data_IF_493167638922
#
_entry.id   IF_493167638922
#
_cell.length_a   1.000
_cell.length_b   1.000
_cell.length_c   1.000
_cell.angle_alpha   90.00
_cell.angle_beta   90.00
_cell.angle_gamma   90.00
#
_symmetry.space_group_name_H-M   'P 1'
#
loop_
_entity.id
_entity.type
_entity.pdbx_description
1 polymer ?
#
# COMPACT_ATOMS: atom_id res chain seq x y z
N UNK A 1 -5.71 -21.89 4.38
CA UNK A 1 -6.06 -20.10 4.14
C UNK A 1 -5.99 -20.37 2.70
N UNK A 2 -7.56 -20.42 1.91
CA UNK A 2 -8.03 -20.61 0.77
C UNK A 2 -7.43 -19.76 -0.14
N UNK A 3 -6.56 -20.66 -1.82
CA UNK A 3 -5.89 -20.10 -2.31
C UNK A 3 -6.69 -18.93 -3.21
N UNK A 4 -7.62 -18.85 -3.40
CA UNK A 4 -8.44 -18.11 -4.17
C UNK A 4 -8.22 -16.41 -3.38
N UNK A 5 -8.38 -16.44 -2.16
CA UNK A 5 -8.53 -15.55 -1.08
C UNK A 5 -7.23 -14.71 -1.39
N UNK A 6 -6.02 -15.49 -1.58
CA UNK A 6 -4.47 -15.28 -1.50
C UNK A 6 -4.56 -14.85 -2.47
N UNK A 7 -5.26 -15.15 -4.13
CA UNK A 7 -4.92 -14.80 -5.29
C UNK A 7 -5.63 -13.08 -5.18
N UNK A 8 -7.01 -13.29 -5.24
CA UNK A 8 -7.70 -11.89 -4.73
C UNK A 8 -7.13 -10.42 -4.22
N UNK A 9 -6.20 -11.29 -3.04
CA UNK A 9 -5.51 -10.15 -2.15
C UNK A 9 -4.62 -9.38 -2.90
N UNK A 10 -3.18 -10.42 -3.83
CA UNK A 10 -2.76 -10.43 -4.64
C UNK A 10 -2.79 -9.08 -4.74
N UNK A 11 -3.93 -9.41 -6.09
CA UNK A 11 -4.00 -8.81 -7.24
C UNK A 11 -4.44 -7.07 -6.65
N UNK A 12 -5.38 -6.96 -5.89
CA UNK A 12 -5.95 -6.11 -5.08
C UNK A 12 -4.56 -5.04 -4.53
N UNK A 13 -3.98 -5.74 -3.99
CA UNK A 13 -1.85 -5.39 -3.24
C UNK A 13 -1.10 -4.89 -4.70
N UNK A 14 -1.16 -5.69 -5.34
CA UNK A 14 -0.19 -5.29 -6.78
C UNK A 14 -0.94 -3.57 -7.50
N UNK A 15 -2.08 -3.98 -7.42
CA UNK A 15 -3.08 -2.97 -8.22
C UNK A 15 -2.54 -0.94 -6.81
N UNK A 16 -2.54 -1.76 -6.22
CA UNK A 16 -2.12 -0.64 -4.89
C UNK A 16 -0.99 0.01 -4.90
N UNK A 17 -0.16 -0.77 -5.00
CA UNK A 17 1.21 -0.59 -5.01
C UNK A 17 2.11 -0.24 -6.07
N UNK A 18 1.05 -0.37 -7.33
CA UNK A 18 1.76 0.10 -8.54
C UNK A 18 0.87 1.41 -8.97
N UNK A 19 0.31 2.40 -8.01
CA UNK A 19 -0.66 3.52 -8.23
C UNK A 19 0.40 4.03 -7.33
N UNK A 20 1.29 5.32 -7.98
CA UNK A 20 2.08 6.36 -8.20
C UNK A 20 1.54 7.33 -6.90
N UNK A 21 2.34 7.17 -6.21
CA UNK A 21 2.20 8.30 -4.77
C UNK A 21 3.87 8.67 -4.26
N UNK A 22 3.63 8.69 -2.52
CA UNK A 22 5.03 9.29 -1.98
C UNK A 22 6.03 8.66 -1.99
N UNK A 23 5.92 7.09 -1.67
CA UNK A 23 6.38 5.92 -1.91
C UNK A 23 7.34 5.84 -3.04
N UNK A 24 6.31 5.82 -4.41
CA UNK A 24 7.01 6.13 -5.63
C UNK A 24 8.26 6.99 -5.52
N UNK A 25 7.56 8.22 -4.98
CA UNK A 25 8.31 9.42 -5.49
C UNK A 25 10.02 9.23 -4.47
N UNK A 26 9.81 8.73 -2.93
CA UNK A 26 10.93 8.65 -2.31
C UNK A 26 11.73 7.49 -3.22
N UNK A 27 11.37 6.43 -3.91
CA UNK A 27 12.11 5.38 -4.57
C UNK A 27 12.75 5.71 -5.42
N UNK A 28 12.42 6.85 -6.17
CA UNK A 28 12.52 7.48 -7.92
C UNK A 28 13.78 8.63 -6.92
N UNK A 29 13.25 9.58 -6.17
CA UNK A 29 14.40 10.52 -5.44
C UNK A 29 15.94 9.70 -5.05
N UNK A 30 15.67 8.68 -4.54
CA UNK A 30 16.88 7.59 -3.84
C UNK A 30 17.88 7.00 -5.24
N UNK A 31 17.14 6.41 -6.27
CA UNK A 31 17.96 6.32 -7.30
C UNK A 31 18.80 7.14 -8.10
N UNK A 32 18.13 8.36 -8.18
CA UNK A 32 18.45 9.31 -9.51
C UNK A 32 19.94 10.39 -8.51
N UNK A 33 19.75 10.32 -7.21
CA UNK A 33 20.85 10.39 -6.62
C UNK A 33 22.06 9.98 -6.70
N UNK A 34 21.93 8.84 -6.05
CA UNK A 34 23.09 7.51 -6.15
C UNK A 34 22.07 6.27 -6.24
N UNK A 35 22.30 5.37 -7.38
CA UNK A 35 22.24 4.12 -7.24
C UNK A 35 21.79 3.34 -5.99
N UNK A 36 23.08 3.52 -5.21
CA UNK A 36 23.35 2.97 -4.14
C UNK A 36 22.36 3.17 -3.04
N UNK A 37 22.15 4.26 -2.75
CA UNK A 37 20.52 4.83 -1.97
C UNK A 37 19.52 3.83 -1.96
N UNK A 38 19.35 3.65 -3.13
CA UNK A 38 18.28 2.50 -3.18
C UNK A 38 17.94 1.68 -2.61
N UNK A 39 19.09 0.75 -2.19
CA UNK A 39 18.50 -0.29 -0.63
C UNK A 39 18.35 0.10 0.26
N UNK A 40 19.14 1.55 1.05
CA UNK A 40 18.59 1.61 2.45
C UNK A 40 17.13 2.32 2.17
N UNK A 41 17.16 3.37 1.49
CA UNK A 41 15.71 3.40 1.33
C UNK A 41 14.51 2.68 0.89
N UNK A 42 14.53 1.85 0.19
CA UNK A 42 13.68 0.53 0.27
C UNK A 42 13.31 0.31 0.89
N UNK A 43 14.53 -0.36 1.64
CA UNK A 43 14.47 -1.25 2.99
C UNK A 43 13.79 -0.98 4.19
N UNK A 44 14.52 0.69 4.37
CA UNK A 44 13.41 1.57 5.09
C UNK A 44 11.89 0.92 4.79
N UNK A 45 10.99 1.33 3.69
CA UNK A 45 10.00 1.52 3.39
C UNK A 45 9.62 0.01 3.57
N UNK A 46 10.45 -0.75 3.64
CA UNK A 46 9.14 -2.27 3.63
C UNK A 46 9.53 -2.84 5.20
N UNK A 47 10.61 -1.68 5.83
CA UNK A 47 10.62 -2.12 6.88
C UNK A 47 8.91 -1.36 7.88
N UNK A 48 8.85 -0.45 7.56
CA UNK A 48 7.43 0.70 7.90
C UNK A 48 6.74 -0.34 7.31
N UNK A 49 6.18 -0.61 6.16
CA UNK A 49 5.00 -1.50 6.10
C UNK A 49 4.99 -2.68 6.90
N UNK A 50 5.91 -3.51 6.84
CA UNK A 50 6.19 -4.40 8.12
C UNK A 50 5.67 -4.19 9.54
N UNK A 51 6.15 -3.20 9.86
CA UNK A 51 5.85 -2.73 11.10
C UNK A 51 4.13 -2.33 11.28
N UNK A 52 4.28 -1.70 10.58
CA UNK A 52 2.20 -1.61 9.94
C UNK A 52 1.67 -2.78 10.04
N UNK A 53 1.90 -3.44 9.26
CA UNK A 53 1.15 -4.76 8.87
C UNK A 53 1.01 -5.51 10.33
N UNK A 54 1.96 -5.52 11.35
CA UNK A 54 1.74 -6.26 12.32
C UNK A 54 1.01 -5.93 13.20
N UNK A 55 1.03 -4.26 14.07
CA UNK A 55 0.58 -3.46 14.41
C UNK A 55 -1.31 -3.56 14.01
N UNK A 56 -1.63 -3.64 12.96
CA UNK A 56 -2.75 -3.83 12.58
C UNK A 56 -3.26 -5.08 12.44
N UNK A 57 -2.57 -6.31 12.38
CA UNK A 57 -2.83 -8.09 12.65
C UNK A 57 -3.15 -7.83 14.02
N UNK A 58 -2.29 -7.24 14.50
CA UNK A 58 -2.86 -7.12 16.20
C UNK A 58 -3.69 -6.51 16.72
N UNK A 59 -4.15 -5.48 16.69
CA UNK A 59 -4.94 -4.35 16.55
C UNK A 59 -6.51 -4.98 15.83
N UNK A 60 -6.34 -5.30 14.82
CA UNK A 60 -7.63 -5.64 14.11
C UNK A 60 -8.73 -6.93 14.86
N UNK A 61 -7.28 -7.48 15.15
CA UNK A 61 -7.76 -9.38 15.84
C UNK A 61 -8.04 -9.05 17.38
N UNK A 62 -7.73 -7.88 17.91
CA UNK A 62 -8.66 -7.59 19.15
C UNK A 62 -9.46 -6.69 18.82
N UNK A 63 -9.95 -5.98 17.74
CA UNK A 63 -11.13 -5.26 17.66
C UNK A 63 -11.90 -6.47 17.50
N UNK A 64 -12.21 -7.13 16.49
CA UNK A 64 -12.62 -8.01 15.91
C UNK A 64 -13.66 -9.11 16.83
N UNK A 65 -12.63 -9.40 17.95
CA UNK A 65 -13.06 -10.25 19.66
C UNK A 65 -13.61 -8.75 20.28
N UNK A 66 -14.17 -7.75 19.78
CA UNK A 66 -14.76 -6.70 20.82
C UNK A 66 -15.79 -5.96 20.29
N UNK A 67 -15.69 -5.98 19.36
CA UNK A 67 -16.89 -5.45 18.54
C UNK A 67 -17.13 -5.26 17.13
N UNK A 68 -17.94 -5.83 16.14
CA UNK A 68 -18.45 -6.52 15.05
C UNK A 68 -18.67 -4.70 13.92
N UNK A 69 -19.89 -3.89 15.07
CA UNK A 69 -19.72 -2.25 14.80
C UNK A 69 -18.69 -1.74 14.19
N UNK A 70 -17.49 -1.88 14.98
CA UNK A 70 -15.91 -1.27 14.70
C UNK A 70 -15.64 -1.57 13.37
N UNK A 71 -15.85 -2.81 13.27
CA UNK A 71 -15.37 -3.05 11.85
C UNK A 71 -15.95 -2.84 10.75
N UNK A 72 -16.82 -2.98 11.00
CA UNK A 72 -18.31 -2.01 9.78
C UNK A 72 -17.84 -1.03 9.86
N UNK A 73 -17.59 -0.15 10.60
CA UNK A 73 -17.19 1.62 10.41
C UNK A 73 -15.84 1.46 9.48
N UNK A 74 -14.79 0.81 10.02
CA UNK A 74 -13.48 0.88 9.30
C UNK A 74 -13.58 0.11 8.24
N UNK A 75 -14.51 -1.02 7.84
CA UNK A 75 -14.52 -1.27 6.50
C UNK A 75 -14.97 -0.22 5.54
N UNK A 76 -16.36 0.64 5.99
CA UNK A 76 -16.54 1.51 5.07
C UNK A 76 -15.87 3.09 4.88
N UNK A 77 -14.89 3.01 6.07
CA UNK A 77 -13.78 4.22 5.96
C UNK A 77 -12.94 4.08 5.22
N UNK A 78 -12.28 2.68 4.93
CA UNK A 78 -11.37 2.68 3.69
C UNK A 78 -12.06 2.40 2.26
N UNK A 79 -13.46 2.25 2.30
CA UNK A 79 -13.82 1.99 1.06
C UNK A 79 -13.86 3.38 0.33
N UNK A 80 -14.52 4.03 0.83
CA UNK A 80 -14.51 5.31 0.60
C UNK A 80 -13.12 6.12 0.33
N UNK A 81 -12.28 5.84 1.34
CA UNK A 81 -10.80 6.39 1.12
C UNK A 81 -9.95 6.32 -0.16
N UNK A 82 -10.47 4.80 -0.58
CA UNK A 82 -9.89 3.94 -2.06
C UNK A 82 -10.97 4.95 -2.81
N UNK A 83 -11.69 5.49 -3.20
CA UNK A 83 -12.49 5.96 -3.97
C UNK A 83 -11.58 7.35 -3.97
N UNK A 84 -11.30 8.28 -2.74
CA UNK A 84 -10.96 9.25 -2.78
C UNK A 84 -9.42 9.31 -3.42
N UNK A 85 -8.30 8.11 -2.85
CA UNK A 85 -7.12 8.06 -3.90
C UNK A 85 -7.33 7.63 -5.28
N UNK A 86 -8.39 6.63 -5.82
CA UNK A 86 -8.44 6.80 -7.28
C UNK A 86 -8.44 7.98 -7.84
N UNK A 87 -9.96 8.71 -7.34
CA UNK A 87 -9.74 9.89 -7.77
C UNK A 87 -8.51 11.40 -7.49
N UNK A 88 -7.85 10.79 -6.52
CA UNK A 88 -6.78 11.70 -6.24
C UNK A 88 -5.78 11.18 -7.59
N UNK A 89 -5.13 10.16 -7.63
CA UNK A 89 -4.72 9.67 -8.96
C UNK A 89 -5.22 9.80 -10.34
N UNK A 90 -6.37 10.14 -10.47
CA UNK A 90 -7.11 10.67 -11.58
C UNK A 90 -6.78 12.23 -11.40
N UNK A 91 -7.19 12.71 -10.82
CA UNK A 91 -6.85 14.21 -10.45
C UNK A 91 -5.45 15.09 -10.11
N UNK A 92 -4.27 14.33 -9.84
CA UNK A 92 -3.02 15.07 -9.19
C UNK A 92 -2.07 14.38 -9.42
N UNK A 93 -1.35 14.41 -11.03
CA UNK A 93 -0.14 13.81 -11.49
C UNK A 93 1.14 14.22 -10.96
N UNK A 94 1.26 14.96 -9.98
CA UNK A 94 2.58 15.77 -9.54
C UNK A 94 3.17 14.78 -8.40
N UNK A 95 4.30 14.12 -8.59
CA UNK A 95 5.24 13.64 -7.32
C UNK A 95 5.21 15.04 -6.37
N UNK A 96 5.26 14.78 -4.83
CA UNK A 96 4.95 15.37 -3.94
C UNK A 96 6.92 16.34 -4.33
N UNK A 97 7.00 17.59 -4.27
CA UNK A 97 8.12 18.41 -4.26
C UNK A 97 9.18 17.96 -2.98
N UNK A 98 10.25 16.80 -3.40
CA UNK A 98 10.88 16.49 -2.38
C UNK A 98 12.30 17.37 -2.40
N UNK A 99 12.07 18.74 -3.01
CA UNK A 99 13.29 19.21 -3.24
C UNK A 99 13.58 20.16 -1.61
N UNK A 100 14.34 19.67 -0.69
CA UNK A 100 15.10 19.95 0.17
C UNK A 100 16.33 19.03 0.95
N UNK A 101 17.10 19.07 0.68
CA UNK A 101 18.68 19.17 0.65
C UNK A 101 19.11 19.18 2.35
N UNK A 102 20.23 18.16 2.45
CA UNK A 102 21.36 18.19 2.29
C UNK A 102 22.79 17.06 2.11
N UNK A 103 23.10 16.81 1.43
CA UNK A 103 24.62 16.08 1.44
C UNK A 103 24.41 14.45 0.79
N UNK A 104 25.28 14.13 0.20
CA UNK A 104 25.53 12.40 0.38
C UNK A 104 24.60 11.81 1.62
N UNK A 105 23.18 11.34 2.19
CA UNK A 105 22.76 11.12 3.46
C UNK A 105 23.25 9.69 3.41
N UNK A 106 23.47 9.50 4.50
CA UNK A 106 24.46 8.17 5.01
C UNK A 106 23.23 6.97 4.73
N UNK A 107 23.43 5.75 4.49
CA UNK A 107 22.72 4.70 4.67
C UNK A 107 21.52 4.87 5.64
N UNK A 108 21.68 4.85 7.20
CA UNK A 108 20.79 5.34 8.20
C UNK A 108 20.27 6.14 7.75
N UNK A 109 20.74 7.53 7.22
CA UNK A 109 19.35 8.20 7.42
C UNK A 109 18.32 8.26 5.77
N UNK A 110 18.75 7.57 5.46
CA UNK A 110 17.80 7.01 3.95
C UNK A 110 17.16 5.79 4.57
N UNK A 111 17.31 5.26 5.30
CA UNK A 111 16.66 4.06 5.88
C UNK A 111 15.78 4.71 6.75
N UNK A 112 16.15 4.98 7.45
CA UNK A 112 15.13 5.70 8.79
C UNK A 112 13.96 6.99 8.05
N UNK A 113 14.64 7.71 7.31
CA UNK A 113 13.42 8.41 6.16
C UNK A 113 12.11 7.38 5.36
N UNK A 114 12.80 6.53 5.03
CA UNK A 114 11.77 5.37 4.67
C UNK A 114 10.79 5.14 5.45
N UNK A 115 11.41 4.45 6.46
CA UNK A 115 10.23 4.09 8.00
C UNK A 115 9.29 5.10 7.59
N UNK A 116 9.63 6.03 8.19
CA UNK A 116 9.09 7.67 8.50
C UNK A 116 7.90 7.63 7.47
N UNK A 117 8.39 7.99 5.85
CA UNK A 117 7.09 8.00 4.47
C UNK A 117 6.28 6.72 4.48
N UNK A 118 6.70 5.53 5.03
CA UNK A 118 5.44 4.31 4.96
C UNK A 118 4.78 3.89 6.45
N UNK A 119 5.44 5.14 7.79
CA UNK A 119 4.79 4.42 8.56
C UNK A 119 3.43 6.22 8.51
N UNK A 120 3.86 7.13 7.90
CA UNK A 120 3.20 8.09 7.90
C UNK A 120 2.39 8.06 6.68
N UNK A 121 2.21 6.94 5.53
CA UNK A 121 1.72 7.09 4.43
C UNK A 121 -0.16 6.86 4.73
N UNK A 122 -0.52 7.85 4.85
CA UNK A 122 -2.02 7.07 4.99
C UNK A 122 -2.42 5.74 4.58
N UNK A 123 -2.08 5.68 2.72
CA UNK A 123 -2.55 4.97 2.09
C UNK A 123 -2.13 3.43 2.81
N UNK A 124 -0.90 2.88 3.57
CA UNK A 124 -0.48 2.18 3.83
C UNK A 124 -1.62 1.55 5.55
N UNK A 125 -1.87 2.18 6.17
CA UNK A 125 -2.75 2.42 7.19
C UNK A 125 -4.09 1.71 7.02
N UNK A 126 -4.86 2.54 5.66
CA UNK A 126 -6.33 2.14 5.09
C UNK A 126 -6.25 0.81 4.12
N UNK A 127 -5.07 0.41 3.72
CA UNK A 127 -4.97 -1.28 3.21
C UNK A 127 -5.01 -1.89 4.27
N UNK A 128 -4.18 -1.66 5.21
CA UNK A 128 -4.12 -2.61 6.16
C UNK A 128 -5.27 -2.48 7.37
N UNK A 129 -6.11 -1.53 7.64
CA UNK A 129 -6.91 -1.93 8.14
C UNK A 129 -8.55 -2.19 7.86
N UNK A 130 -8.91 -1.74 6.71
CA UNK A 130 -9.52 -1.38 5.88
C UNK A 130 -10.11 -2.96 5.31
N UNK A 131 -8.70 -3.12 4.45
CA UNK A 131 -8.95 -4.11 3.24
C UNK A 131 -8.47 -5.23 3.83
N UNK A 132 -7.42 -5.44 3.69
CA UNK A 132 -6.80 -6.67 4.80
C UNK A 132 -7.52 -7.51 5.05
N UNK A 133 -8.51 -7.37 6.87
CA UNK A 133 -9.14 -7.77 7.09
C UNK A 133 -10.05 -8.62 6.22
N UNK A 134 -11.04 -8.15 5.21
CA UNK A 134 -11.86 -8.69 4.60
C UNK A 134 -11.22 -9.63 3.70
N UNK A 135 -10.12 -10.12 3.65
CA UNK A 135 -9.56 -11.41 3.06
C UNK A 135 -8.93 -12.37 4.40
N UNK A 136 -9.63 -12.13 5.51
CA UNK A 136 -9.24 -13.03 6.74
C UNK A 136 -10.65 -14.01 6.97
N UNK A 137 -10.82 -15.22 7.64
CA UNK A 137 -11.76 -15.92 7.42
C UNK A 137 -11.73 -16.42 8.68
N UNK A 138 -12.42 -15.93 9.53
CA UNK A 138 -13.23 -16.98 11.13
C UNK A 138 -13.26 -18.46 10.70
N UNK A 139 -13.37 -19.37 9.41
CA UNK A 139 -14.05 -20.30 9.52
C UNK A 139 -12.70 -21.41 8.85
N UNK A 140 -11.43 -20.46 9.01
CA UNK A 140 -10.45 -21.77 8.46
C UNK A 140 -9.54 -21.88 9.77
N UNK A 141 -8.39 -22.87 9.51
CA UNK A 141 -8.14 -23.50 10.86
C UNK A 141 -6.77 -23.03 11.07
N UNK A 142 -6.59 -21.82 10.84
CA UNK A 142 -5.72 -20.65 10.69
C UNK A 142 -6.29 -19.27 11.74
N UNK A 143 -5.61 -18.59 12.70
CA UNK A 143 -6.36 -17.91 13.68
C UNK A 143 -6.48 -16.31 12.30
N UNK A 144 -6.67 -15.81 12.55
CA UNK A 144 -7.35 -14.40 11.39
C UNK A 144 -6.03 -13.43 11.75
N UNK A 145 -5.31 -13.22 12.86
CA UNK A 145 -4.09 -12.73 13.11
C UNK A 145 -3.10 -13.52 12.25
N UNK A 146 -3.18 -14.80 11.82
CA UNK A 146 -2.21 -15.52 11.21
C UNK A 146 -2.40 -15.14 9.81
N UNK A 147 -3.50 -14.93 9.39
CA UNK A 147 -3.63 -14.50 7.84
C UNK A 147 -3.38 -13.58 7.33
N UNK A 148 -3.43 -12.30 8.65
CA UNK A 148 -3.60 -11.06 8.13
C UNK A 148 -1.57 -10.81 8.27
N UNK A 149 -1.02 -11.51 9.19
CA UNK A 149 0.38 -11.29 8.69
C UNK A 149 0.95 -11.95 7.51
N UNK A 150 0.27 -13.53 6.97
CA UNK A 150 0.66 -13.72 6.01
C UNK A 150 0.03 -13.02 5.04
N UNK A 151 -0.83 -12.22 4.76
CA UNK A 151 -1.24 -11.11 3.94
C UNK A 151 -0.43 -10.08 3.33
N UNK A 152 -0.11 -9.38 4.60
CA UNK A 152 1.01 -8.27 4.81
C UNK A 152 2.50 -8.67 4.32
N UNK A 153 2.51 -10.14 4.70
CA UNK A 153 3.46 -10.60 3.85
C UNK A 153 3.50 -10.61 2.47
N UNK A 154 2.72 -11.11 1.75
CA UNK A 154 2.56 -10.61 0.42
C UNK A 154 2.56 -9.30 -0.05
N UNK A 155 2.21 -8.38 0.65
CA UNK A 155 1.64 -7.31 0.48
C UNK A 155 3.16 -6.11 0.09
N UNK A 156 4.30 -7.00 1.53
CA UNK A 156 5.33 -6.15 1.68
C UNK A 156 6.43 -6.44 0.11
N UNK A 157 5.81 -8.23 0.15
CA UNK A 157 6.83 -8.83 -1.24
C UNK A 157 6.38 -7.88 -2.18
N UNK A 158 5.33 -7.72 -2.67
CA UNK A 158 4.75 -7.04 -3.81
C UNK A 158 5.43 -5.40 -3.53
N UNK A 159 5.60 -4.65 -2.87
CA UNK A 159 6.07 -3.48 -2.53
C UNK A 159 7.56 -3.29 -2.84
N UNK A 160 8.27 -4.75 -2.62
CA UNK A 160 9.92 -4.82 -2.37
C UNK A 160 10.08 -4.65 -3.79
N UNK A 161 9.47 -5.86 -4.79
CA UNK A 161 9.52 -5.77 -6.28
C UNK A 161 8.99 -4.17 -6.90
N UNK A 162 7.64 -3.89 -6.79
CA UNK A 162 7.80 -2.67 -7.68
C UNK A 162 8.54 -1.78 -7.12
N UNK A 163 9.37 -1.18 -5.52
CA UNK A 163 9.64 -0.42 -5.47
C UNK A 163 11.42 -0.19 -5.61
N UNK A 164 11.79 -1.49 -5.46
CA UNK A 164 13.32 -1.36 -6.34
C UNK A 164 13.35 -1.57 -7.68
N UNK A 165 12.34 -1.99 -7.78
CA UNK A 165 11.98 -2.02 -10.13
C UNK A 165 12.02 -0.49 -10.11
N UNK A 166 11.28 0.24 -9.58
CA UNK A 166 11.00 1.99 -9.70
C UNK A 166 12.57 2.20 -9.31
N UNK A 167 12.93 2.11 -7.84
CA UNK A 167 14.33 3.03 -7.66
C UNK A 167 15.38 2.83 -8.21
N UNK A 168 15.79 1.11 -8.73
CA UNK A 168 16.56 1.44 -9.41
C UNK A 168 16.86 1.48 -10.90
N UNK A 169 14.84 1.59 -11.80
CA UNK A 169 15.09 1.27 -13.08
C UNK A 169 14.59 3.03 -13.08
N UNK A 170 14.75 4.15 -12.30
CA UNK A 170 13.87 5.42 -12.44
C UNK A 170 15.05 6.21 -12.94
N UNK A 171 16.46 6.15 -13.13
CA UNK A 171 17.66 6.58 -13.74
C UNK A 171 17.44 6.02 -15.08
N UNK A 172 16.67 4.91 -16.00
CA UNK A 172 16.82 4.76 -17.50
C UNK A 172 15.39 4.96 -18.26
N UNK A 173 14.26 4.55 -17.12
CA UNK A 173 13.13 4.72 -17.55
C UNK A 173 12.00 5.85 -17.60
N UNK A 174 12.42 7.17 -16.17
CA UNK A 174 11.31 7.50 -15.91
C UNK A 174 11.88 9.18 -16.16
N UNK A 175 13.09 9.72 -16.73
CA UNK A 175 13.91 10.68 -16.57
C UNK A 175 13.60 10.13 -18.23
N UNK A 176 13.13 9.38 -18.87
CA UNK A 176 13.02 9.39 -20.41
C UNK A 176 11.50 9.66 -21.16
N UNK A 177 10.55 9.27 -20.54
CA UNK A 177 8.75 9.17 -20.57
C UNK A 177 7.97 9.06 -19.71
N UNK A 178 7.51 10.37 -19.40
CA UNK A 178 6.60 11.06 -18.36
C UNK A 178 5.12 11.06 -18.90
N UNK A 179 4.73 10.70 -20.41
CA UNK A 179 3.66 9.96 -20.23
C UNK A 179 3.37 8.53 -19.92
N UNK A 180 4.44 7.95 -19.57
CA UNK A 180 3.97 6.43 -19.32
C UNK A 180 3.99 6.15 -17.77
N UNK A 181 4.21 7.27 -16.82
CA UNK A 181 4.21 7.12 -15.66
C UNK A 181 2.40 7.43 -15.35
N UNK A 182 2.37 8.50 -16.14
CA UNK A 182 0.90 9.23 -16.12
C UNK A 182 -0.14 8.05 -16.42
N UNK A 183 -0.29 7.44 -17.56
CA UNK A 183 -0.83 6.13 -18.21
C UNK A 183 -1.17 5.25 -17.21
N UNK A 184 -0.07 4.86 -16.42
CA UNK A 184 0.08 3.82 -14.97
C UNK A 184 -0.83 4.29 -13.79
N UNK A 185 -0.78 5.46 -13.72
CA UNK A 185 -1.60 6.42 -12.68
C UNK A 185 -3.14 6.49 -13.06
N UNK A 186 -3.61 6.10 -14.42
CA UNK A 186 -4.92 6.86 -14.60
C UNK A 186 -5.43 5.62 -14.59
N UNK A 187 -4.45 4.14 -14.89
CA UNK A 187 -5.10 2.63 -14.91
C UNK A 187 -5.42 2.47 -13.53
N UNK A 188 -4.61 2.75 -12.77
CA UNK A 188 -4.21 2.58 -11.24
C UNK A 188 -5.89 3.16 -10.17
N UNK A 189 -5.81 4.14 -10.71
CA UNK A 189 -6.76 5.16 -10.06
C UNK A 189 -8.35 4.37 -10.54
N UNK A 190 -8.43 4.19 -11.80
CA UNK A 190 -9.82 3.05 -12.10
C UNK A 190 -9.84 2.08 -11.45
N UNK A 191 -9.26 1.46 -11.74
CA UNK A 191 -9.47 -0.36 -10.90
C UNK A 191 -9.53 -0.03 -9.27
N UNK A 192 -8.92 1.06 -8.55
CA UNK A 192 -8.82 1.52 -6.93
C UNK A 192 -10.39 1.82 -6.52
N UNK A 193 -11.07 2.69 -7.67
CA UNK A 193 -12.53 3.44 -7.69
C UNK A 193 -13.41 2.01 -7.31
N UNK A 194 -13.57 0.86 -8.76
CA UNK A 194 -14.15 0.09 -9.28
C UNK A 194 -14.09 -0.70 -7.79
N UNK A 195 -13.01 -1.10 -7.16
CA UNK A 195 -13.09 -2.31 -5.88
C UNK A 195 -13.47 -1.32 -4.66
N UNK A 196 -13.46 -0.25 -4.95
CA UNK A 196 -13.76 1.30 -3.69
C UNK A 196 -15.20 0.60 -3.84
N UNK A 197 -16.30 0.92 -4.93
CA UNK A 197 -17.72 1.01 -5.09
C UNK A 197 -17.97 -0.95 -4.61
N UNK A 198 -17.00 -1.70 -5.26
CA UNK A 198 -17.41 -3.08 -5.25
C UNK A 198 -17.32 -3.60 -3.83
N UNK A 199 -16.60 -3.34 -2.70
CA UNK A 199 -16.57 -3.46 -1.13
C UNK A 199 -17.73 -2.78 -0.67
N UNK A 200 -18.07 -1.56 -1.05
CA UNK A 200 -19.64 -0.74 -0.82
C UNK A 200 -20.69 -1.58 -1.26
N UNK A 201 -20.82 -2.15 -2.23
CA UNK A 201 -21.94 -2.87 -2.85
C UNK A 201 -22.40 -4.13 -1.89
N UNK A 202 -20.96 -5.21 -1.85
CA UNK A 202 -21.40 -6.27 -1.18
C UNK A 202 -21.68 -6.21 0.12
N UNK A 203 -21.27 -5.19 0.83
CA UNK A 203 -21.32 -4.76 2.23
C UNK A 203 -22.89 -4.40 2.59
N UNK A 204 -23.80 -3.68 1.43
CA UNK A 204 -24.72 -3.11 1.61
C UNK A 204 -25.71 -4.49 1.36
N UNK A 205 -25.24 -5.23 0.07
CA UNK A 205 -26.13 -6.52 0.00
C UNK A 205 -26.14 -7.63 1.03
N UNK A 206 -25.03 -7.77 1.60
CA UNK A 206 -25.20 -8.79 2.91
C UNK A 206 -25.43 -7.85 4.06
N UNK A 207 -26.00 -7.08 4.08
CA UNK A 207 -27.13 -6.07 5.22
C UNK A 207 -28.77 -6.32 4.70
N UNK A 208 -29.05 -6.56 3.73
CA UNK A 208 -29.79 -6.89 3.80
C UNK A 208 -30.58 -8.37 3.31
N UNK A 209 -29.76 -9.00 3.54
CA UNK A 209 -30.07 -11.03 4.05
C UNK A 209 -29.83 -11.36 4.89
#
# INVERSE_FOLDING_TARGET
>A
MEAGLVVAFWGVSMLFVVTPGVDWAYAIASGTKHRTGVLPAVSGMLAGHLAATLVVAAGVAALLAASGVAMTVLTVAGAVYLVWLGVGALRHHAAPDLAGEPGVAGNGTLFAKGIGISVLNPKVFLLFLALLPQFASERAGWSVGAQMAMLGGVHVANCAIVYFAVGYGAAAVLTTRPKAAKIVGIVSGVVMIGLGIALVAEKVLSSIH
#
